data_IF_365585345224
#
_entry.id   IF_365585345224
#
_cell.length_a   1.000
_cell.length_b   1.000
_cell.length_c   1.000
_cell.angle_alpha   90.00
_cell.angle_beta   90.00
_cell.angle_gamma   90.00
#
_symmetry.space_group_name_H-M   'P 1'
#
loop_
_entity.id
_entity.type
_entity.pdbx_description
1 polymer ?
#
# COMPACT_ATOMS: atom_id res chain seq x y z
N UNK A 1 -18.60 0.69 11.33
CA UNK A 1 -17.93 0.51 10.42
C UNK A 1 -16.96 -0.83 9.83
N UNK A 2 -16.66 -1.37 9.17
CA UNK A 2 -15.93 -2.35 8.76
C UNK A 2 -14.19 -2.22 8.90
N UNK A 3 -13.86 -3.37 9.53
CA UNK A 3 -11.95 -3.16 9.54
C UNK A 3 -11.39 -2.64 8.11
N UNK A 4 -12.01 -3.24 7.09
CA UNK A 4 -11.53 -2.63 5.98
C UNK A 4 -12.11 -1.14 5.09
N UNK A 5 -13.10 -0.61 5.93
CA UNK A 5 -14.07 0.37 5.56
C UNK A 5 -13.19 1.68 6.09
N UNK A 6 -12.37 1.34 7.90
CA UNK A 6 -11.62 2.06 8.32
C UNK A 6 -10.19 2.02 8.13
N UNK A 7 -9.82 1.40 7.67
CA UNK A 7 -8.20 1.32 6.70
C UNK A 7 -8.30 1.84 5.91
N UNK A 8 -9.39 1.71 4.83
CA UNK A 8 -9.56 2.53 3.68
C UNK A 8 -9.64 3.73 3.79
N UNK A 9 -10.48 4.03 4.47
CA UNK A 9 -10.91 5.71 5.12
C UNK A 9 -9.36 6.36 5.35
N UNK A 10 -8.32 5.63 5.97
CA UNK A 10 -7.12 5.87 6.56
C UNK A 10 -6.13 6.40 5.02
N UNK A 11 -6.49 5.36 4.09
CA UNK A 11 -5.55 5.38 2.84
C UNK A 11 -6.26 6.79 2.55
N UNK A 12 -7.54 6.90 2.26
CA UNK A 12 -8.05 8.12 1.62
C UNK A 12 -7.45 9.61 2.02
N UNK A 13 -7.40 9.11 3.61
CA UNK A 13 -7.23 10.85 4.38
C UNK A 13 -5.79 11.10 4.05
N UNK A 14 -5.10 9.91 3.93
CA UNK A 14 -3.44 10.36 3.86
C UNK A 14 -3.53 10.93 2.76
N UNK A 15 -3.59 10.23 1.21
CA UNK A 15 -4.32 10.98 -0.26
C UNK A 15 -4.62 12.12 -0.45
N UNK A 16 -5.39 12.29 0.45
CA UNK A 16 -6.16 13.95 0.54
C UNK A 16 -5.18 15.13 0.83
N UNK A 17 -4.70 14.58 2.40
CA UNK A 17 -3.44 15.56 2.43
C UNK A 17 -2.10 15.42 2.07
N UNK A 18 -1.58 15.06 1.06
CA UNK A 18 -0.52 14.49 0.28
C UNK A 18 -1.08 15.00 -1.16
N UNK A 19 -2.14 15.02 -1.66
CA UNK A 19 -2.87 16.27 -2.51
C UNK A 19 -2.50 17.41 -1.97
N UNK A 20 -3.44 17.46 -0.85
CA UNK A 20 -3.27 19.82 -0.53
C UNK A 20 -2.24 19.98 -0.57
N UNK A 21 -1.07 19.38 0.35
CA UNK A 21 0.40 19.24 0.56
C UNK A 21 0.99 20.26 -0.92
N UNK A 22 2.29 21.28 -0.64
CA UNK A 22 3.10 21.53 -2.00
C UNK A 22 4.28 20.48 -1.57
N UNK A 23 4.83 19.31 -2.02
CA UNK A 23 5.25 18.23 -1.93
C UNK A 23 6.69 18.89 -2.39
N UNK A 24 7.65 18.73 -1.33
CA UNK A 24 8.85 19.02 -1.92
C UNK A 24 10.20 18.04 -1.92
N UNK A 25 9.50 17.25 -0.90
CA UNK A 25 10.45 16.20 -0.68
C UNK A 25 10.01 14.85 -1.08
N UNK A 26 11.22 13.95 -1.72
CA UNK A 26 10.70 13.19 -3.19
C UNK A 26 10.23 11.64 -2.09
N UNK A 27 10.58 11.16 -1.16
CA UNK A 27 9.92 10.04 -0.62
C UNK A 27 8.59 10.30 -0.03
N UNK A 28 8.01 12.16 0.37
CA UNK A 28 6.20 12.11 0.12
C UNK A 28 5.94 12.13 -1.47
N UNK A 29 6.23 12.45 -2.20
CA UNK A 29 6.44 12.41 -4.02
C UNK A 29 5.68 10.89 -3.84
N UNK A 30 6.85 9.70 -3.76
CA UNK A 30 6.14 8.04 -3.45
C UNK A 30 5.24 8.17 -3.13
N UNK A 31 5.12 8.35 -1.93
CA UNK A 31 4.25 8.20 -0.72
C UNK A 31 2.58 8.65 -1.21
N UNK A 32 2.81 9.50 -2.07
CA UNK A 32 1.44 9.71 -2.76
C UNK A 32 1.45 9.03 -4.22
N UNK A 33 2.12 8.80 -4.63
CA UNK A 33 1.53 8.10 -5.64
C UNK A 33 1.55 6.37 -5.00
N UNK A 34 1.96 5.79 -4.26
CA UNK A 34 1.66 4.80 -3.40
C UNK A 34 -0.10 4.52 -3.31
N UNK A 35 -0.17 6.03 -2.81
CA UNK A 35 -1.45 5.56 -2.38
C UNK A 35 -2.54 5.90 -3.36
N UNK A 36 -2.07 6.97 -4.44
CA UNK A 36 -2.75 6.90 -5.62
C UNK A 36 -3.46 5.42 -6.59
N UNK A 37 -1.93 4.52 -6.74
CA UNK A 37 -2.20 3.44 -6.82
C UNK A 37 -3.27 2.55 -6.11
N UNK A 38 -2.90 2.45 -5.04
CA UNK A 38 -4.05 1.79 -3.88
C UNK A 38 -5.25 1.88 -4.12
N UNK A 39 -5.53 3.39 -4.28
CA UNK A 39 -6.75 4.30 -4.63
C UNK A 39 -7.43 3.76 -6.14
N UNK A 40 -6.83 3.76 -7.00
CA UNK A 40 -7.42 3.66 -8.11
C UNK A 40 -7.16 2.03 -8.81
N UNK A 41 -6.88 1.17 -7.76
CA UNK A 41 -6.98 -0.35 -8.33
C UNK A 41 -8.01 -0.60 -6.91
N UNK A 42 -8.72 -0.21 -5.75
CA UNK A 42 -9.34 -0.58 -4.82
C UNK A 42 -10.54 -1.32 -5.32
N UNK A 43 -11.22 -1.01 -6.40
CA UNK A 43 -12.26 -1.50 -6.54
C UNK A 43 -11.93 -3.47 -7.22
N UNK A 44 -10.71 -3.35 -7.43
CA UNK A 44 -9.89 -4.62 -8.22
C UNK A 44 -9.44 -5.55 -7.12
N UNK A 45 -9.04 -4.67 -6.16
CA UNK A 45 -8.71 -5.52 -4.91
C UNK A 45 -10.09 -5.95 -4.14
N UNK A 46 -10.80 -5.14 -3.66
CA UNK A 46 -12.22 -5.70 -3.03
C UNK A 46 -13.00 -6.90 -3.58
N UNK A 47 -13.15 -7.45 -5.28
CA UNK A 47 -12.95 -7.99 -5.77
C UNK A 47 -12.47 -9.42 -6.05
N UNK A 48 -11.58 -9.35 -5.73
CA UNK A 48 -9.81 -10.72 -5.76
C UNK A 48 -9.30 -11.55 -5.08
N UNK A 49 -9.56 -10.32 -3.67
CA UNK A 49 -9.31 -10.75 -2.62
C UNK A 49 -10.32 -10.82 -1.64
N UNK A 50 -10.37 -11.96 -0.55
CA UNK A 50 -11.11 -12.07 0.59
C UNK A 50 -10.90 -10.91 1.38
N UNK A 51 -11.93 -10.87 2.59
CA UNK A 51 -11.78 -9.94 3.70
C UNK A 51 -10.22 -9.73 4.20
N UNK A 52 -10.21 -11.05 4.62
CA UNK A 52 -9.04 -11.06 5.71
C UNK A 52 -7.47 -10.55 4.55
N UNK A 53 -7.49 -11.18 3.26
CA UNK A 53 -6.07 -11.09 2.41
C UNK A 53 -6.46 -9.23 2.10
N UNK A 54 -7.60 -8.85 2.08
CA UNK A 54 -7.87 -7.45 1.88
C UNK A 54 -7.41 -6.59 3.30
N UNK A 55 -7.59 -6.78 4.37
CA UNK A 55 -7.22 -6.34 5.76
C UNK A 55 -5.96 -6.78 5.79
N UNK A 56 -5.37 -7.64 5.46
CA UNK A 56 -3.51 -7.61 5.52
C UNK A 56 -3.36 -6.80 4.80
N UNK A 57 -3.42 -6.97 3.37
CA UNK A 57 -3.13 -5.85 2.26
C UNK A 57 -2.71 -4.43 2.83
N UNK A 58 -3.93 -3.72 3.35
CA UNK A 58 -4.52 -2.89 3.75
C UNK A 58 -3.39 -2.18 5.59
N UNK A 59 -2.96 -3.20 6.02
CA UNK A 59 -2.66 -3.22 7.39
C UNK A 59 -1.15 -2.83 6.76
N UNK A 60 -0.66 -3.95 6.05
CA UNK A 60 0.74 -3.93 6.11
C UNK A 60 1.41 -2.29 4.53
N UNK A 61 0.92 -2.28 4.24
CA UNK A 61 0.86 -1.26 3.07
C UNK A 61 1.08 -0.03 4.34
N UNK A 62 0.13 0.59 5.25
CA UNK A 62 -0.34 1.46 5.85
C UNK A 62 0.60 1.82 7.04
N UNK A 63 1.39 -0.01 7.90
CA UNK A 63 2.38 0.61 8.34
C UNK A 63 3.96 1.05 7.53
N UNK A 64 3.93 0.22 6.52
CA UNK A 64 5.34 0.74 5.89
C UNK A 64 4.90 2.27 5.42
N UNK A 65 3.99 2.59 4.80
CA UNK A 65 3.84 3.95 4.28
C UNK A 65 3.69 5.31 5.67
N UNK A 66 3.51 4.61 6.56
CA UNK A 66 3.72 5.19 7.82
C UNK A 66 5.34 5.82 7.96
N UNK A 67 6.16 4.49 8.65
CA UNK A 67 7.26 4.66 9.34
C UNK A 67 8.34 4.78 8.17
N UNK A 68 8.26 4.37 6.80
CA UNK A 68 9.72 4.42 5.45
C UNK A 68 9.42 5.80 5.04
N UNK A 69 10.86 6.15 5.06
CA UNK A 69 11.72 7.61 4.70
C UNK A 69 12.44 7.18 3.44
N UNK A 70 12.92 5.79 3.51
CA UNK A 70 14.11 5.32 2.43
C UNK A 70 13.47 5.29 0.97
N UNK A 71 13.75 5.96 0.40
CA UNK A 71 13.70 5.87 -1.07
C UNK A 71 13.48 4.55 -2.13
N UNK A 72 14.58 3.79 -1.92
CA UNK A 72 14.85 3.12 -2.63
C UNK A 72 13.67 2.01 -2.02
N UNK A 73 12.96 2.24 -0.95
CA UNK A 73 12.19 1.21 -0.35
C UNK A 73 10.94 1.49 -0.95
N UNK A 74 10.90 2.55 -1.02
CA UNK A 74 9.23 3.41 -1.32
C UNK A 74 9.27 2.77 -2.80
N UNK A 75 10.43 2.88 -3.73
CA UNK A 75 10.35 2.71 -4.71
C UNK A 75 10.34 1.36 -5.59
N UNK A 76 10.57 0.84 -4.29
CA UNK A 76 10.59 -1.09 -4.33
C UNK A 76 9.56 -1.31 -4.44
N UNK A 77 8.33 -0.70 -3.32
CA UNK A 77 7.27 -1.11 -3.24
C UNK A 77 6.26 -0.40 -4.43
N UNK A 78 6.41 0.84 -4.76
CA UNK A 78 5.58 0.78 -5.71
C UNK A 78 6.24 0.04 -6.90
N UNK A 79 6.99 -0.13 -7.24
CA UNK A 79 7.16 -1.16 -8.73
C UNK A 79 6.54 -2.34 -8.21
N UNK A 80 6.58 -3.02 -7.27
CA UNK A 80 5.94 -4.42 -6.72
C UNK A 80 4.33 -4.25 -7.22
N UNK A 81 4.00 -3.05 -6.50
CA UNK A 81 2.62 -2.69 -6.30
C UNK A 81 2.27 -2.22 -7.98
N UNK A 82 2.96 -2.26 -8.51
CA UNK A 82 2.77 -2.03 -9.96
C UNK A 82 2.32 -2.63 -11.06
N UNK A 83 3.40 -3.90 -10.44
CA UNK A 83 3.48 -4.97 -10.95
C UNK A 83 2.42 -6.02 -10.36
N UNK A 84 2.05 -5.91 -9.39
CA UNK A 84 0.64 -6.64 -8.85
C UNK A 84 -0.32 -6.62 -9.22
N UNK A 85 -1.17 -5.07 -9.71
CA UNK A 85 -2.21 -4.52 -10.34
C UNK A 85 -2.03 -4.71 -11.88
N UNK A 86 -0.86 -4.50 -12.82
CA UNK A 86 -0.94 -4.87 -14.31
C UNK A 86 -1.16 -6.57 -14.37
N UNK A 87 -1.19 -7.42 -12.90
CA UNK A 87 -1.08 -9.24 -13.12
C UNK A 87 -2.54 -9.28 -13.42
N UNK A 88 -2.46 -10.29 -14.84
CA UNK A 88 -3.85 -10.82 -14.85
C UNK A 88 -4.97 -11.67 -14.01
N UNK A 89 -4.41 -11.86 -12.90
CA UNK A 89 -4.85 -12.21 -12.15
C UNK A 89 -4.32 -11.85 -10.82
N UNK A 90 -5.00 -11.11 -9.50
CA UNK A 90 -4.47 -10.65 -8.52
C UNK A 90 -4.45 -11.74 -7.34
N UNK A 91 -3.02 -12.20 -7.11
CA UNK A 91 -2.46 -13.36 -6.10
C UNK A 91 -1.96 -12.79 -5.20
N UNK A 92 -2.09 -12.26 -3.55
CA UNK A 92 -1.70 -11.99 -2.85
C UNK A 92 -0.25 -12.72 -2.13
N UNK A 93 0.22 -14.02 -3.24
CA UNK A 93 1.28 -15.00 -2.63
C UNK A 93 2.18 -13.80 -3.58
N UNK A 94 1.79 -13.22 -4.87
CA UNK A 94 2.51 -12.47 -5.86
C UNK A 94 3.48 -11.29 -4.63
N UNK A 95 2.66 -10.54 -3.52
CA UNK A 95 2.91 -9.47 -2.65
C UNK A 95 3.98 -10.19 -1.99
N UNK A 96 3.67 -10.96 -1.22
CA UNK A 96 4.64 -11.87 -0.19
C UNK A 96 5.71 -12.73 -1.11
N UNK A 97 6.14 -12.90 -1.98
CA UNK A 97 7.33 -13.50 -2.52
C UNK A 97 8.00 -12.61 -2.84
N UNK A 98 7.90 -11.14 -2.55
CA UNK A 98 9.45 -10.15 -2.38
C UNK A 98 9.41 -9.42 -1.35
N UNK A 99 8.74 -9.77 -0.37
CA UNK A 99 9.05 -9.15 0.87
C UNK A 99 10.00 -10.20 2.02
N UNK A 100 10.54 -11.35 1.23
CA UNK A 100 11.43 -11.96 2.03
C UNK A 100 12.78 -11.45 1.83
N UNK A 101 13.04 -9.85 2.02
CA UNK A 101 14.20 -9.61 2.73
C UNK A 101 13.52 -8.97 3.88
N UNK A 102 13.82 -9.06 4.82
CA UNK A 102 14.12 -8.45 5.94
C UNK A 102 13.21 -7.95 6.85
N UNK A 103 12.21 -8.41 7.54
CA UNK A 103 11.13 -7.50 8.33
C UNK A 103 11.26 -9.12 9.44
N UNK A 104 12.44 -8.30 10.33
CA UNK A 104 12.45 -9.78 11.65
C UNK A 104 10.88 -8.90 12.12
N UNK A 105 9.78 -9.85 12.38
CA UNK A 105 9.05 -9.68 13.08
C UNK A 105 9.31 -9.26 14.92
N UNK A 106 9.31 -8.20 15.26
CA UNK A 106 9.10 -8.34 17.08
C UNK A 106 7.47 -8.30 17.02
N UNK A 107 6.67 -9.01 17.64
CA UNK A 107 4.95 -8.91 17.63
C UNK A 107 4.58 -8.14 18.63
N UNK A 108 4.02 -7.25 18.77
CA UNK A 108 3.16 -6.41 19.92
C UNK A 108 2.06 -7.39 20.39
#
# INVERSE_FOLDING_TARGET
LSQIEFLWGICKVNLAFLNHINITNSYLALKKQIFTLIEKNFVLLSKNLNDHELVEFLKENLFLLKNEKDEEKLEALFKNLHRFFSAKNLDIKILKNNSENDYNEEPF
#
